data_IF_546212504577
#
_entry.id   IF_546212504577
#
_cell.length_a   1.000
_cell.length_b   1.000
_cell.length_c   1.000
_cell.angle_alpha   90.00
_cell.angle_beta   90.00
_cell.angle_gamma   90.00
#
_symmetry.space_group_name_H-M   'P 1'
#
loop_
_entity.id
_entity.type
_entity.pdbx_description
1 polymer ?
#
# COMPACT_ATOMS: atom_id res chain seq x y z
N UNK A 1 2.23 -11.10 -5.91
CA UNK A 1 1.73 -10.38 -4.71
C UNK A 1 2.76 -9.26 -4.26
N UNK A 2 2.32 -8.07 -4.72
CA UNK A 2 3.13 -6.71 -3.96
C UNK A 2 2.90 -6.42 -2.49
N UNK A 3 4.08 -5.61 -2.03
CA UNK A 3 3.55 -5.36 -1.08
C UNK A 3 2.67 -4.69 -0.44
N UNK A 4 1.82 -3.75 -1.67
CA UNK A 4 0.93 -3.44 -1.52
C UNK A 4 -0.50 -4.10 -1.27
N UNK A 5 -0.39 -5.00 -1.88
CA UNK A 5 -2.12 -5.87 -1.90
C UNK A 5 -1.37 -7.03 -0.55
N UNK A 6 -0.63 -7.28 -0.04
CA UNK A 6 0.26 -7.53 1.14
C UNK A 6 -0.53 -6.56 2.25
N UNK A 7 -0.36 -5.62 2.30
CA UNK A 7 -0.61 -4.55 3.20
C UNK A 7 -2.16 -4.02 3.47
N UNK A 8 -3.05 -4.45 2.08
CA UNK A 8 -4.43 -4.73 2.25
C UNK A 8 -5.59 -5.29 2.94
N UNK A 9 -4.46 -6.92 2.39
CA UNK A 9 -5.03 -7.98 2.75
C UNK A 9 -4.53 -7.81 4.31
N UNK A 10 -3.51 -7.87 5.04
CA UNK A 10 -3.11 -7.82 6.34
C UNK A 10 -4.06 -6.46 7.68
N UNK A 11 -4.40 -5.62 6.89
CA UNK A 11 -5.60 -4.77 7.63
C UNK A 11 -6.91 -5.03 7.49
N UNK A 12 -7.15 -6.10 6.75
CA UNK A 12 -8.75 -6.93 6.24
C UNK A 12 -9.76 -5.71 5.18
N UNK A 13 -8.67 -5.46 4.25
CA UNK A 13 -8.92 -5.11 2.72
C UNK A 13 -8.90 -2.93 2.50
N UNK A 14 -9.63 -2.78 1.13
CA UNK A 14 -9.06 -1.47 0.95
C UNK A 14 -9.42 -0.62 1.52
N UNK A 15 -11.02 -0.88 1.99
CA UNK A 15 -11.68 0.25 3.20
C UNK A 15 -11.02 -0.03 4.17
N UNK A 16 -10.75 -0.88 4.89
CA UNK A 16 -10.00 -0.61 6.08
C UNK A 16 -8.40 -0.28 6.25
N UNK A 17 -7.49 -0.35 4.86
CA UNK A 17 -6.80 0.51 4.33
C UNK A 17 -6.67 1.85 4.41
N UNK A 18 -7.52 2.47 3.63
CA UNK A 18 -7.91 3.74 3.53
C UNK A 18 -8.54 4.66 4.74
N UNK A 19 -9.22 3.75 5.66
CA UNK A 19 -9.93 4.34 6.99
C UNK A 19 -8.48 4.62 7.53
N UNK A 20 -7.52 3.94 7.85
CA UNK A 20 -6.69 3.95 8.84
C UNK A 20 -5.48 4.94 8.42
N UNK A 21 -5.47 5.34 7.09
CA UNK A 21 -4.26 6.50 6.18
C UNK A 21 -5.28 7.78 5.92
N UNK A 22 -6.43 8.13 6.16
CA UNK A 22 -7.54 8.68 5.95
C UNK A 22 -7.86 9.43 4.81
N UNK A 23 -7.76 8.11 3.76
CA UNK A 23 -8.02 8.40 2.52
C UNK A 23 -9.58 7.96 1.79
N UNK A 24 -9.59 8.21 0.46
CA UNK A 24 -11.25 7.45 -0.15
C UNK A 24 -10.07 6.20 -0.26
N UNK A 25 -10.77 5.07 -0.31
CA UNK A 25 -10.71 3.81 -0.46
C UNK A 25 -10.91 3.81 -2.18
N UNK A 26 -11.35 3.93 -2.89
CA UNK A 26 -11.20 4.58 -4.59
C UNK A 26 -9.36 5.13 -4.95
N UNK A 27 -9.09 5.70 -3.68
CA UNK A 27 -7.23 5.73 -4.06
C UNK A 27 -6.32 4.08 -3.85
N UNK A 28 -7.00 3.60 -2.83
CA UNK A 28 -6.69 2.25 -2.75
C UNK A 28 -6.53 1.42 -3.95
N UNK A 29 -7.93 1.38 -4.92
CA UNK A 29 -8.10 0.71 -5.42
C UNK A 29 -7.45 1.25 -6.77
N UNK A 30 -6.69 2.32 -6.76
CA UNK A 30 -5.93 2.89 -7.74
C UNK A 30 -4.68 2.43 -7.65
N UNK A 31 -4.42 2.21 -6.49
CA UNK A 31 -2.46 2.38 -6.81
C UNK A 31 -2.91 0.40 -7.00
N UNK A 32 -3.14 -0.28 -6.19
CA UNK A 32 -3.59 -1.74 -6.92
C UNK A 32 -3.75 -1.70 -8.12
N UNK A 33 -4.96 -1.51 -8.93
CA UNK A 33 -5.46 -2.04 -10.43
C UNK A 33 -4.49 -1.00 -11.98
N UNK A 34 -3.73 0.10 -11.11
CA UNK A 34 -3.39 1.03 -12.27
C UNK A 34 -1.52 0.76 -11.79
N UNK A 35 -1.14 0.89 -10.66
CA UNK A 35 0.31 1.17 -10.43
C UNK A 35 0.91 -0.22 -9.60
N UNK A 36 0.57 -0.56 -9.30
CA UNK A 36 0.69 -1.62 -7.98
C UNK A 36 1.52 -1.78 -7.44
N UNK A 37 1.43 -0.25 -7.19
CA UNK A 37 2.38 0.38 -6.24
C UNK A 37 1.65 1.41 -5.10
N UNK A 38 1.84 1.60 -3.73
CA UNK A 38 1.53 3.05 -3.49
C UNK A 38 2.60 4.37 -3.40
N UNK A 39 1.71 5.24 -3.54
CA UNK A 39 2.36 6.73 -3.77
C UNK A 39 3.28 7.08 -2.37
N UNK A 40 4.67 7.53 -2.63
CA UNK A 40 5.62 8.08 -2.29
C UNK A 40 5.57 8.63 -0.83
N UNK A 41 4.43 9.34 -0.99
CA UNK A 41 3.93 10.20 -0.10
C UNK A 41 3.11 9.14 1.31
N UNK A 42 2.68 7.54 0.73
CA UNK A 42 1.56 7.50 2.07
C UNK A 42 2.85 6.12 2.26
N UNK A 43 4.19 6.37 2.23
CA UNK A 43 4.79 4.49 2.23
C UNK A 43 4.92 4.18 3.90
N UNK A 44 5.02 5.52 4.50
CA UNK A 44 5.30 6.03 5.72
C UNK A 44 3.98 5.24 6.23
N UNK A 45 3.06 5.66 6.29
CA UNK A 45 1.53 5.58 6.21
C UNK A 45 1.30 4.16 6.51
N UNK A 46 1.21 3.26 4.73
CA UNK A 46 0.82 2.22 5.26
C UNK A 46 1.59 1.15 5.65
N UNK A 47 3.08 1.47 6.10
CA UNK A 47 3.92 0.94 7.07
C UNK A 47 3.11 0.88 8.19
N UNK A 48 2.79 2.01 8.95
CA UNK A 48 2.56 1.99 10.02
C UNK A 48 1.20 1.23 10.22
N UNK A 49 0.27 1.43 9.41
CA UNK A 49 -0.92 0.88 9.32
C UNK A 49 -0.73 -0.61 9.40
N UNK A 50 -0.28 -1.28 8.99
CA UNK A 50 0.51 -2.80 9.06
C UNK A 50 1.26 -3.41 10.85
N UNK A 51 1.49 -2.70 11.13
CA UNK A 51 2.14 -2.49 12.34
C UNK A 51 3.62 -2.50 12.44
N UNK A 52 4.10 -1.90 11.14
CA UNK A 52 5.46 -2.33 10.52
C UNK A 52 5.90 -4.53 9.85
N UNK A 53 4.82 -4.96 9.76
CA UNK A 53 4.94 -5.99 8.91
C UNK A 53 4.76 -6.28 7.30
N UNK A 54 4.38 -4.85 6.99
CA UNK A 54 4.55 -4.83 5.52
C UNK A 54 5.76 -3.39 5.86
N UNK A 55 7.20 -3.88 5.65
CA UNK A 55 8.41 -2.57 5.63
C UNK A 55 8.14 -1.60 4.44
N UNK A 56 8.73 -0.18 5.00
CA UNK A 56 8.97 0.79 3.86
C UNK A 56 9.83 0.43 2.83
N UNK A 57 11.09 -0.72 3.09
CA UNK A 57 11.95 -1.13 2.18
C UNK A 57 10.81 -2.07 0.77
N UNK A 58 10.20 -2.97 1.80
CA UNK A 58 9.28 -3.98 0.31
C UNK A 58 8.02 -2.76 -0.25
N UNK A 59 7.84 -2.04 0.30
CA UNK A 59 6.43 -0.41 -0.53
C UNK A 59 7.64 -0.13 -1.26
N UNK A 60 8.86 0.12 -1.18
CA UNK A 60 9.62 1.18 -1.87
C UNK A 60 10.45 0.06 -3.46
N UNK A 61 10.72 -1.10 -3.13
CA UNK A 61 10.96 -2.29 -3.76
C UNK A 61 9.86 -2.55 -5.08
N UNK A 62 8.29 -2.12 -5.12
CA UNK A 62 7.11 -2.22 -5.68
C UNK A 62 7.66 -1.12 -6.59
N UNK A 63 7.76 0.44 -6.39
CA UNK A 63 8.27 1.08 -7.32
C UNK A 63 9.59 0.71 -8.44
N UNK A 64 10.15 0.26 -8.00
CA UNK A 64 11.63 -0.30 -8.65
C UNK A 64 11.46 -1.67 -9.63
N UNK A 65 10.20 -2.42 -9.47
CA UNK A 65 10.21 -3.61 -10.33
C UNK A 65 8.76 -2.93 -10.67
N UNK A 66 8.22 -1.97 -10.92
CA UNK A 66 7.15 -1.61 -11.48
C UNK A 66 7.75 -0.65 -13.13
N UNK A 67 8.62 -0.52 -12.81
CA UNK A 67 9.85 0.87 -13.97
C UNK A 67 10.42 -0.53 -14.96
N UNK A 68 10.25 -2.23 -15.15
CA UNK A 68 10.92 -3.42 -15.84
C UNK A 68 9.85 -3.69 -16.60
#
# INVERSE_FOLDING_TARGET
>A
MTAIERAVELVGGQTALARLIGIQQSNVWHWLNRHNQVPAKFIRAVSKATNGLVTVDELLDDHEKTNK
#
